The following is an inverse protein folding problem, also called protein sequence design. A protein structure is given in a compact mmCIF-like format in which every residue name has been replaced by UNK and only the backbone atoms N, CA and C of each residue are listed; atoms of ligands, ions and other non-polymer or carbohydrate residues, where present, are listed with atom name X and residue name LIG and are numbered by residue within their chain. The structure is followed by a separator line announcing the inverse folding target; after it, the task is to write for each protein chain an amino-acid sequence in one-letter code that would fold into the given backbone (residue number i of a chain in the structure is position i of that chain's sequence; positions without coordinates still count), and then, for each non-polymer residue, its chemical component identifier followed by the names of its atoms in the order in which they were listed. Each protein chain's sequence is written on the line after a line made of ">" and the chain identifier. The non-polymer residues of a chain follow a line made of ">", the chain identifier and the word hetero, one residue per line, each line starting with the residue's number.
data_IF_615401640269
#
_entry.id   IF_615401640269
#
_cell.length_a   1.000
_cell.length_b   1.000
_cell.length_c   1.000
_cell.angle_alpha   90.00
_cell.angle_beta   90.00
_cell.angle_gamma   90.00
#
_symmetry.space_group_name_H-M   'P 1'
#
loop_
_entity.id
_entity.type
_entity.pdbx_description
1 polymer ?
#
# COMPACT_ATOMS: atom_id res chain seq x y z
N UNK A 1 9.25 10.76 -0.92
CA UNK A 1 9.18 9.88 -1.84
C UNK A 1 10.01 8.39 -1.71
N UNK A 2 10.93 8.39 -0.69
CA UNK A 2 11.56 7.21 0.08
C UNK A 2 10.81 6.15 1.10
N UNK A 3 9.17 6.54 1.65
CA UNK A 3 8.80 5.79 2.40
C UNK A 3 7.99 4.12 1.53
N UNK A 4 7.27 4.18 0.20
CA UNK A 4 7.41 3.26 -0.44
C UNK A 4 7.92 2.48 -0.50
N UNK A 5 9.53 2.19 -0.81
CA UNK A 5 9.68 0.93 -0.44
C UNK A 5 10.10 0.25 0.93
N UNK A 6 10.21 1.59 2.00
CA UNK A 6 9.98 0.85 3.79
C UNK A 6 8.58 0.25 4.20
N UNK A 7 7.84 0.77 3.33
CA UNK A 7 6.05 0.18 3.67
C UNK A 7 6.12 -1.46 2.88
N UNK A 8 6.71 -1.31 1.81
CA UNK A 8 6.92 -2.52 1.35
C UNK A 8 7.26 -3.95 1.44
N UNK A 9 8.90 -3.37 2.20
CA UNK A 9 9.45 -4.08 2.84
C UNK A 9 9.25 -4.81 4.54
N UNK A 10 8.44 -3.56 5.08
CA UNK A 10 7.95 -4.31 6.19
C UNK A 10 6.68 -5.01 6.13
N UNK A 11 5.79 -4.63 5.28
CA UNK A 11 4.69 -5.32 4.52
C UNK A 11 4.94 -6.88 4.58
N UNK A 12 5.99 -7.16 3.64
CA UNK A 12 6.83 -8.22 3.45
C UNK A 12 7.11 -9.20 4.71
N UNK A 13 8.03 -8.34 5.71
CA UNK A 13 9.11 -8.65 6.48
C UNK A 13 8.21 -9.12 7.60
N UNK A 14 6.84 -8.16 7.57
CA UNK A 14 6.08 -8.52 9.05
C UNK A 14 4.48 -9.25 8.43
N UNK A 15 4.38 -9.90 6.98
CA UNK A 15 3.24 -10.49 6.86
C UNK A 15 2.04 -10.69 7.72
N UNK A 16 2.82 -11.65 8.97
CA UNK A 16 2.28 -12.00 9.79
C UNK A 16 1.71 -11.34 11.19
N UNK A 17 1.86 -10.09 11.23
CA UNK A 17 1.48 -9.26 11.90
C UNK A 17 0.81 -7.44 11.11
N UNK A 18 -0.02 -8.21 10.56
CA UNK A 18 -0.45 -7.00 9.58
C UNK A 18 -1.58 -6.11 10.64
N UNK A 19 -2.01 -6.35 12.22
CA UNK A 19 -2.56 -5.78 13.15
C UNK A 19 -1.49 -4.66 13.44
N UNK A 20 -0.02 -4.96 13.42
CA UNK A 20 0.56 -4.07 14.23
C UNK A 20 0.97 -2.56 13.03
N UNK A 21 1.27 -3.48 12.10
CA UNK A 21 1.15 -2.75 10.41
C UNK A 21 -0.17 -1.44 9.98
N UNK A 22 -1.17 -2.06 11.01
CA UNK A 22 -2.70 -1.17 10.46
C UNK A 22 -2.49 0.22 10.98
N UNK A 23 -2.18 0.43 11.86
CA UNK A 23 -2.32 1.55 12.67
C UNK A 23 -1.00 2.78 12.40
N UNK A 24 -0.17 2.44 11.78
CA UNK A 24 0.88 3.04 11.13
C UNK A 24 0.25 3.33 9.34
N UNK A 25 -0.33 2.24 9.13
CA UNK A 25 -0.66 2.56 7.80
C UNK A 25 -1.85 3.74 7.57
N UNK A 26 -2.58 3.56 8.59
CA UNK A 26 -3.95 4.37 9.30
C UNK A 26 -3.08 5.74 9.30
N UNK A 27 -2.28 6.20 9.87
CA UNK A 27 -1.39 7.22 10.38
C UNK A 27 -1.03 7.45 8.93
N UNK A 28 -0.32 6.83 7.95
CA UNK A 28 0.56 7.26 6.57
C UNK A 28 -0.87 7.98 6.08
N UNK A 29 -1.97 7.42 5.73
CA UNK A 29 -3.25 7.49 5.18
C UNK A 29 -3.68 8.80 5.71
N UNK A 30 -3.52 9.36 6.53
CA UNK A 30 -3.87 10.43 7.23
C UNK A 30 -2.91 11.87 6.80
N UNK A 31 -1.16 11.23 6.56
CA UNK A 31 -0.23 12.24 5.90
C UNK A 31 -0.35 12.53 4.46
N UNK A 32 -1.02 11.53 3.64
CA UNK A 32 -1.58 11.63 2.50
C UNK A 32 -2.91 12.02 2.44
N UNK A 33 -3.46 12.12 2.94
CA UNK A 33 -4.74 12.83 2.98
C UNK A 33 -4.14 14.95 2.75
N UNK A 34 -3.29 14.97 4.12
CA UNK A 34 -2.95 16.55 4.40
C UNK A 34 -1.94 16.84 3.43
N UNK A 35 -1.08 16.15 2.52
CA UNK A 35 -0.51 16.57 1.31
C UNK A 35 -1.51 16.98 0.13
N UNK A 36 -2.89 16.74 0.43
CA UNK A 36 -3.64 16.68 -1.00
C UNK A 36 -3.71 15.53 -2.19
N UNK A 37 -2.83 14.64 -2.27
CA UNK A 37 -3.18 13.31 -2.68
C UNK A 37 -4.28 12.43 -3.09
N UNK A 38 -4.32 12.22 -4.39
CA UNK A 38 -6.17 11.68 -4.66
C UNK A 38 -5.91 10.07 -4.04
N UNK A 39 -7.20 9.50 -3.74
CA UNK A 39 -7.38 7.84 -3.73
C UNK A 39 -6.93 7.24 -4.86
N UNK A 40 -7.32 8.34 -6.07
CA UNK A 40 -7.04 7.54 -7.41
C UNK A 40 -5.30 7.42 -7.66
N UNK A 41 -4.47 8.10 -6.79
CA UNK A 41 -3.12 7.69 -6.82
C UNK A 41 -2.70 6.55 -6.51
N UNK A 42 -3.11 5.98 -5.69
CA UNK A 42 -3.15 4.35 -5.03
C UNK A 42 -3.16 3.36 -6.09
N UNK A 43 -4.36 3.86 -7.21
CA UNK A 43 -4.65 2.59 -7.95
C UNK A 43 -3.39 2.56 -8.98
N UNK A 44 -2.99 3.87 -9.36
CA UNK A 44 -2.06 3.97 -10.47
C UNK A 44 -0.40 3.52 -9.76
N UNK A 45 -0.07 3.40 -8.47
CA UNK A 45 0.95 2.93 -7.65
C UNK A 45 0.82 1.76 -7.80
N UNK A 46 -0.70 1.26 -7.00
CA UNK A 46 -0.33 -0.48 -7.55
C UNK A 46 -0.16 -1.28 -8.87
N UNK A 47 -0.41 -0.36 -10.09
CA UNK A 47 -0.27 -0.86 -11.14
C UNK A 47 0.97 -1.03 -11.36
N UNK A 48 1.59 0.54 -11.18
CA UNK A 48 3.38 0.48 -11.17
C UNK A 48 4.20 -0.51 -10.52
N UNK A 49 3.92 -0.81 -9.52
CA UNK A 49 4.42 -1.42 -8.35
C UNK A 49 4.44 -3.30 -8.94
N UNK A 50 3.44 -3.52 -9.38
CA UNK A 50 2.76 -5.17 -9.99
C UNK A 50 4.30 -4.95 -11.50
N UNK A 51 3.73 -3.80 -12.11
CA UNK A 51 4.45 -3.94 -13.62
C UNK A 51 6.08 -3.97 -12.97
N UNK A 52 6.45 -3.05 -12.40
CA UNK A 52 7.69 -3.33 -11.83
C UNK A 52 8.50 -4.42 -11.19
N UNK A 53 7.29 -5.27 -10.22
CA UNK A 53 7.35 -6.75 -10.17
C UNK A 53 7.18 -7.92 -11.44
N UNK A 54 6.46 -7.29 -11.95
CA UNK A 54 6.56 -8.62 -13.26
C UNK A 54 8.00 -8.50 -13.87
N UNK A 55 8.82 -6.70 -14.15
CA UNK A 55 9.91 -7.06 -15.18
C UNK A 55 10.97 -7.41 -14.44
N UNK A 56 11.03 -7.44 -13.03
CA UNK A 56 12.15 -7.39 -11.70
C UNK A 56 12.13 -9.40 -11.96
N UNK A 57 11.16 -10.11 -11.75
CA UNK A 57 10.69 -11.40 -12.01
C UNK A 57 10.48 -12.25 -12.99
N UNK A 58 10.45 -11.83 -13.77
CA UNK A 58 10.51 -12.31 -14.99
C UNK A 58 9.47 -13.50 -15.36
N UNK A 59 10.15 -15.24 -15.54
CA UNK A 59 9.61 -15.86 -15.54
C UNK A 59 9.12 -16.50 -14.03
N UNK A 60 9.25 -16.32 -13.15
CA UNK A 60 8.85 -16.21 -11.98
C UNK A 60 8.00 -14.82 -11.19
N UNK A 61 7.34 -13.98 -12.37
CA UNK A 61 5.85 -13.80 -11.64
C UNK A 61 4.43 -14.72 -12.43
N UNK A 62 4.72 -15.63 -11.51
CA UNK A 62 3.30 -16.21 -12.14
C UNK A 62 2.31 -15.89 -11.13
N UNK A 63 0.66 -16.37 -11.84
CA UNK A 63 -0.29 -15.94 -11.49
C UNK A 63 -0.67 -15.41 -10.12
N UNK A 64 -0.31 -16.52 -9.46
CA UNK A 64 -0.35 -17.17 -7.80
C UNK A 64 0.29 -15.53 -7.35
N UNK A 65 1.42 -15.46 -8.13
CA UNK A 65 2.62 -14.28 -7.34
C UNK A 65 2.12 -13.06 -7.28
N UNK A 66 1.66 -12.41 -8.63
CA UNK A 66 0.86 -11.41 -9.15
C UNK A 66 -0.39 -11.71 -8.31
N UNK A 67 -1.24 -12.43 -8.01
CA UNK A 67 -2.65 -12.54 -7.11
C UNK A 67 -2.26 -11.91 -5.35
N UNK A 68 -0.94 -12.33 -4.91
CA UNK A 68 -0.57 -12.74 -3.64
C UNK A 68 -0.07 -10.94 -3.47
N UNK A 69 0.97 -10.41 -4.33
CA UNK A 69 0.97 -8.96 -4.34
C UNK A 69 -0.43 -7.63 -4.39
N UNK A 70 -1.20 -8.48 -5.39
CA UNK A 70 -2.30 -7.46 -5.32
C UNK A 70 -3.16 -7.17 -4.35
N UNK A 71 -3.31 -8.60 -3.65
CA UNK A 71 -3.99 -8.91 -2.38
C UNK A 71 -3.15 -8.16 -1.02
N UNK A 72 -1.52 -8.24 -1.34
CA UNK A 72 -1.03 -7.45 -0.03
C UNK A 72 -1.51 -6.11 -0.53
N UNK A 73 -1.00 -5.45 -1.68
CA UNK A 73 -1.43 -4.14 -1.94
C UNK A 73 -2.69 -3.71 -1.60
N UNK A 74 -3.75 -3.86 -1.82
CA UNK A 74 -5.40 -4.36 -1.66
C UNK A 74 -5.37 -3.84 -0.16
N UNK A 75 -4.79 -4.84 0.93
CA UNK A 75 -5.15 -4.78 2.76
C UNK A 75 -4.04 -3.54 2.69
N UNK A 76 -3.00 -3.19 2.35
CA UNK A 76 -2.54 -1.47 2.20
C UNK A 76 -3.32 -0.32 2.12
N UNK A 77 -4.05 -0.48 0.89
CA UNK A 77 -4.74 0.73 0.94
C UNK A 77 -5.90 0.80 1.51
N UNK A 78 -5.98 -0.41 1.78
CA UNK A 78 -7.83 -0.51 2.58
C UNK A 78 -7.00 -0.01 4.08
N UNK A 79 -5.98 0.17 4.92
CA UNK A 79 -5.77 0.30 5.75
C UNK A 79 -5.07 2.09 5.78
N UNK A 80 -4.52 2.42 4.69
CA UNK A 80 -4.61 3.99 4.87
C UNK A 80 -5.72 4.96 4.48
N UNK A 81 -6.96 3.69 3.67
CA UNK A 81 -8.27 4.18 3.14
C UNK A 81 -8.80 4.96 4.92
N UNK A 82 -8.77 3.26 5.88
CA UNK A 82 -9.26 3.73 6.94
C UNK A 82 -8.94 4.88 7.70
N UNK A 83 -7.23 5.37 7.76
CA UNK A 83 -6.80 6.19 8.17
C UNK A 83 -7.26 7.73 7.29
N UNK A 84 -7.77 7.81 6.53
CA UNK A 84 -8.26 8.83 5.71
C UNK A 84 -9.69 9.48 5.62
N UNK A 85 -10.82 8.39 5.96
CA UNK A 85 -11.78 8.31 6.22
C UNK A 85 -12.15 8.66 7.32
N UNK A 86 -11.43 8.56 8.50
CA UNK A 86 -11.41 8.74 9.67
C UNK A 86 -11.01 10.11 10.44
N UNK A 87 -10.36 10.90 9.56
CA UNK A 87 -10.12 12.87 10.04
C UNK A 87 -11.85 13.38 9.46
N UNK A 88 -13.14 13.05 10.12
CA UNK A 88 -13.99 14.62 9.74
C UNK A 88 -13.21 15.87 9.83
N UNK A 89 -13.90 16.66 9.16
CA UNK A 89 -13.93 17.44 8.99
C UNK A 89 -12.50 18.73 9.75
N UNK A 90 -11.49 19.67 8.59
CA UNK A 90 -11.05 21.07 9.65
C UNK A 90 -12.55 21.97 10.29
N UNK A 91 -12.45 22.25 11.08
CA UNK A 91 -12.73 23.51 11.43
C UNK A 91 -12.71 24.95 10.71
#
# INVERSE_FOLDING_TARGET
>A
LLQVMLVIDAAVSHLENLACLEEYLCGLGRKHQALGVKVESFSTVGESLLFMLEKCLGPAFSPDVQEAWSQLYGAVVKAMQRGWESCPEGD
#
